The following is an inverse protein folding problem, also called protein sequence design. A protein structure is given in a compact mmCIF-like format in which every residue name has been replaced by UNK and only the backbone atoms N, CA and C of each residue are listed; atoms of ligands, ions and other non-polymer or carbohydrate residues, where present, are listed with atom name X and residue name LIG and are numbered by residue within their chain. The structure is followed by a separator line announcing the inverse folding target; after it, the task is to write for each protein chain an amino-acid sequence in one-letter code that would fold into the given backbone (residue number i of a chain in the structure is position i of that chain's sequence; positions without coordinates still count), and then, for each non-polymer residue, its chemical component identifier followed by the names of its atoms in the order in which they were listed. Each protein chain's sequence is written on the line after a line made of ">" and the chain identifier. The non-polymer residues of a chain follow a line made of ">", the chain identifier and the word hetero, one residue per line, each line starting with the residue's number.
data_IF_154602186290
#
_entry.id   IF_154602186290
#
_cell.length_a   1.000
_cell.length_b   1.000
_cell.length_c   1.000
_cell.angle_alpha   90.00
_cell.angle_beta   90.00
_cell.angle_gamma   90.00
#
_symmetry.space_group_name_H-M   'P 1'
#
loop_
_entity.id
_entity.type
_entity.pdbx_description
1 polymer ?
#
# COMPACT_ATOMS: atom_id res chain seq x y z
N UNK A 1 6.50 18.44 5.66
CA UNK A 1 6.76 19.51 6.56
C UNK A 1 6.48 20.32 6.43
N UNK A 2 5.88 20.81 7.75
CA UNK A 2 5.46 22.12 8.03
C UNK A 2 6.70 23.65 8.56
N UNK A 3 6.96 24.64 7.49
CA UNK A 3 7.82 25.33 7.21
C UNK A 3 6.80 27.08 6.71
N UNK A 4 7.21 27.96 7.65
CA UNK A 4 6.70 29.47 7.08
C UNK A 4 5.12 29.21 7.36
N UNK A 5 4.38 28.75 8.42
CA UNK A 5 2.82 28.39 8.53
C UNK A 5 2.48 27.91 7.33
N UNK A 6 3.37 27.22 6.43
CA UNK A 6 2.83 26.01 4.84
C UNK A 6 3.09 24.59 5.19
N UNK A 7 2.30 23.84 4.15
CA UNK A 7 2.95 22.76 4.19
C UNK A 7 3.91 22.34 3.22
N UNK A 8 4.53 21.79 3.23
CA UNK A 8 5.79 21.43 1.73
C UNK A 8 6.15 19.97 1.84
N UNK A 9 6.21 18.86 0.88
CA UNK A 9 6.82 17.97 0.75
C UNK A 9 7.96 18.35 0.66
N UNK A 10 8.88 17.16 1.05
CA UNK A 10 10.32 17.02 1.41
C UNK A 10 10.65 15.36 1.06
N UNK A 11 12.39 15.68 0.81
CA UNK A 11 12.96 13.95 1.01
C UNK A 11 12.54 13.69 2.14
N UNK A 12 12.24 11.93 2.73
CA UNK A 12 12.25 11.17 3.52
C UNK A 12 13.38 10.94 4.31
N UNK A 13 15.00 10.85 3.25
CA UNK A 13 15.83 10.57 3.91
C UNK A 13 16.58 11.71 4.59
N UNK A 14 15.85 12.89 4.66
CA UNK A 14 16.64 13.97 5.29
C UNK A 14 16.31 14.19 6.64
N UNK A 15 17.06 14.65 7.86
CA UNK A 15 16.87 14.21 9.02
C UNK A 15 16.13 15.73 9.45
N UNK A 16 15.34 15.39 10.27
CA UNK A 16 14.57 16.64 10.45
C UNK A 16 13.49 16.29 11.79
N UNK A 17 13.12 17.18 13.01
CA UNK A 17 12.66 17.15 14.01
C UNK A 17 11.27 16.57 13.62
N UNK A 18 10.73 16.50 14.44
CA UNK A 18 9.48 15.60 14.59
C UNK A 18 8.43 15.49 15.20
N UNK A 19 6.93 15.24 15.17
CA UNK A 19 5.65 15.53 15.82
C UNK A 19 5.39 14.35 15.91
N UNK A 20 5.35 13.65 17.15
CA UNK A 20 4.40 12.09 17.81
C UNK A 20 3.27 12.61 18.29
N UNK A 21 2.25 11.62 18.02
CA UNK A 21 0.77 12.00 19.29
C UNK A 21 1.04 10.41 19.87
N UNK A 22 0.25 10.89 20.70
CA UNK A 22 -0.83 10.14 22.05
C UNK A 22 -1.94 9.80 21.99
N UNK A 23 -2.82 8.67 21.80
CA UNK A 23 -4.03 8.33 21.72
C UNK A 23 -4.45 7.24 22.74
N UNK A 24 -4.49 7.56 23.49
CA UNK A 24 -5.78 6.89 25.15
C UNK A 24 -6.84 6.15 24.46
N UNK A 25 -7.15 4.94 24.56
CA UNK A 25 -8.55 4.26 24.57
C UNK A 25 -9.84 5.29 23.06
N UNK A 26 -9.68 5.41 22.10
CA UNK A 26 -10.49 5.00 21.26
C UNK A 26 -11.54 6.16 21.03
N UNK A 27 -11.44 6.96 21.82
CA UNK A 27 -11.95 8.54 21.19
C UNK A 27 -11.58 9.69 22.55
N UNK A 28 -10.28 9.71 22.88
CA UNK A 28 -9.76 10.72 23.62
C UNK A 28 -9.27 11.37 22.24
N UNK A 29 -9.20 13.39 22.60
CA UNK A 29 -8.53 14.15 21.40
C UNK A 29 -6.65 13.82 21.65
N UNK A 30 -6.11 13.65 20.23
CA UNK A 30 -4.81 13.17 19.99
C UNK A 30 -3.67 14.24 21.11
N UNK A 31 -3.08 13.72 21.98
CA UNK A 31 -2.02 14.63 22.09
C UNK A 31 -0.64 14.27 21.77
N UNK A 32 -0.25 16.25 21.47
CA UNK A 32 1.08 16.02 20.15
C UNK A 32 1.87 16.44 21.03
N UNK A 33 3.26 15.56 20.56
CA UNK A 33 4.88 15.79 21.05
C UNK A 33 5.77 16.66 20.12
N UNK A 34 6.42 17.64 20.24
CA UNK A 34 7.33 18.13 19.65
C UNK A 34 8.66 17.40 20.02
N UNK A 35 9.48 16.63 18.90
CA UNK A 35 10.34 16.36 19.63
C UNK A 35 11.92 17.10 19.11
N UNK A 36 12.47 17.10 19.85
CA UNK A 36 14.03 18.11 19.09
C UNK A 36 14.91 17.11 18.91
N UNK A 37 14.79 15.72 18.20
CA UNK A 37 15.90 14.80 17.81
C UNK A 37 15.88 15.42 16.15
N UNK A 38 16.83 15.08 15.87
CA UNK A 38 17.02 15.02 14.44
C UNK A 38 17.34 13.68 14.07
N UNK A 39 16.14 13.14 12.80
CA UNK A 39 15.85 11.53 12.60
C UNK A 39 15.54 11.99 11.25
N UNK A 40 15.88 10.78 9.96
CA UNK A 40 15.04 10.28 8.63
C UNK A 40 13.63 10.64 8.99
N UNK A 41 12.79 9.83 8.24
CA UNK A 41 11.34 10.16 8.08
C UNK A 41 10.92 8.57 8.82
N UNK A 42 11.83 7.67 8.40
CA UNK A 42 11.03 5.90 9.09
C UNK A 42 11.80 5.91 10.33
N UNK A 43 13.50 6.78 11.00
CA UNK A 43 13.83 6.62 12.43
C UNK A 43 12.51 7.33 13.20
N UNK A 44 12.15 8.24 12.81
CA UNK A 44 11.09 9.37 13.52
C UNK A 44 10.07 8.74 13.45
N UNK A 45 9.05 7.94 12.78
CA UNK A 45 8.19 7.12 12.81
C UNK A 45 8.32 6.06 14.32
N UNK A 46 9.96 4.75 14.00
CA UNK A 46 10.05 4.41 14.60
C UNK A 46 9.94 4.55 16.24
N UNK A 47 11.09 5.90 15.99
CA UNK A 47 10.78 6.68 17.52
C UNK A 47 9.25 6.99 18.40
N UNK A 48 8.55 7.48 17.56
CA UNK A 48 7.28 7.41 17.68
C UNK A 48 6.24 6.72 18.33
N UNK A 49 6.30 5.34 17.82
CA UNK A 49 6.00 3.80 17.99
C UNK A 49 6.58 3.24 19.39
N UNK A 50 7.67 3.81 19.20
CA UNK A 50 8.69 3.10 20.60
C UNK A 50 8.22 3.44 22.08
N UNK A 51 7.81 4.99 21.86
CA UNK A 51 7.54 6.61 23.54
C UNK A 51 6.16 7.16 23.27
N UNK A 52 5.50 6.72 22.18
CA UNK A 52 4.28 7.28 21.81
C UNK A 52 3.49 6.32 20.93
N UNK A 53 2.24 6.68 20.32
CA UNK A 53 1.47 5.62 19.31
C UNK A 53 1.98 6.01 18.41
N UNK A 54 2.19 7.23 17.65
CA UNK A 54 2.95 7.14 16.34
C UNK A 54 3.21 8.07 15.88
N UNK A 55 4.04 8.91 14.68
CA UNK A 55 4.10 10.61 13.95
C UNK A 55 2.80 10.96 14.25
N UNK A 56 2.20 12.18 14.03
CA UNK A 56 1.36 12.96 14.30
C UNK A 56 0.62 12.94 12.83
N UNK A 57 -0.99 12.52 13.06
CA UNK A 57 -2.01 13.02 11.92
C UNK A 57 -2.67 13.72 12.47
N UNK A 58 -3.08 15.24 11.35
CA UNK A 58 -3.04 16.61 11.23
C UNK A 58 -4.64 16.54 10.64
N UNK A 59 -5.70 16.53 10.74
CA UNK A 59 -6.89 16.67 9.96
C UNK A 59 -7.71 18.17 10.04
N UNK A 60 -7.40 19.18 11.02
CA UNK A 60 -8.05 20.58 11.06
C UNK A 60 -7.02 21.39 11.46
N UNK A 61 -7.56 22.65 11.59
CA UNK A 61 -6.32 23.85 11.91
C UNK A 61 -6.75 23.58 13.44
N UNK A 62 -7.42 23.26 13.90
CA UNK A 62 -7.36 23.04 15.62
C UNK A 62 -6.43 22.05 16.03
N UNK A 63 -6.31 20.94 14.86
CA UNK A 63 -4.76 19.93 15.64
C UNK A 63 -3.53 21.33 15.16
N UNK A 64 -3.44 22.17 14.18
CA UNK A 64 -2.35 22.51 13.81
C UNK A 64 -1.82 23.33 15.02
N UNK A 65 -2.93 24.11 15.54
CA UNK A 65 -2.32 24.78 16.61
C UNK A 65 -2.30 24.41 17.86
N UNK A 66 -2.78 22.57 18.23
CA UNK A 66 -2.04 21.97 19.41
C UNK A 66 -0.45 21.57 19.31
N UNK A 67 -0.37 21.20 18.00
CA UNK A 67 1.15 20.67 17.35
C UNK A 67 1.61 22.70 17.48
N UNK A 68 1.38 23.22 17.20
CA UNK A 68 2.39 24.35 17.63
C UNK A 68 2.37 24.79 18.93
N UNK A 69 1.39 24.88 19.78
CA UNK A 69 1.59 25.44 21.20
C UNK A 69 2.71 23.69 21.93
N UNK A 70 2.63 22.43 21.19
CA UNK A 70 3.64 21.37 21.65
C UNK A 70 4.97 22.11 21.71
N UNK A 71 5.45 23.11 20.98
CA UNK A 71 6.31 23.54 20.58
C UNK A 71 7.11 24.43 21.48
N UNK A 72 8.30 24.35 22.20
CA UNK A 72 9.62 25.21 23.11
C UNK A 72 9.92 26.22 22.31
N UNK A 73 10.31 25.85 20.95
CA UNK A 73 11.12 26.73 20.18
C UNK A 73 9.91 27.27 18.81
N UNK A 74 10.50 28.17 17.74
CA UNK A 74 9.70 28.44 16.78
C UNK A 74 10.06 27.45 16.00
N UNK A 75 9.25 26.91 14.96
CA UNK A 75 9.84 25.68 13.42
C UNK A 75 10.76 26.36 12.97
N UNK A 76 11.80 25.33 13.31
CA UNK A 76 13.21 25.33 11.89
C UNK A 76 12.74 26.03 11.18
N UNK A 77 13.88 26.02 10.39
CA UNK A 77 13.51 26.88 9.02
C UNK A 77 13.83 25.39 7.68
N UNK A 78 14.06 24.23 8.82
CA UNK A 78 13.92 23.14 8.12
C UNK A 78 12.78 22.53 8.02
N UNK A 79 11.94 23.08 9.20
CA UNK A 79 10.32 22.23 9.68
C UNK A 79 10.86 21.09 9.88
N UNK A 80 9.68 20.48 10.17
CA UNK A 80 9.58 19.24 11.04
C UNK A 80 8.57 17.85 10.20
N UNK A 81 8.76 16.51 10.54
CA UNK A 81 7.87 15.65 9.78
C UNK A 81 6.51 15.28 10.87
N UNK A 82 5.53 14.61 10.37
CA UNK A 82 4.36 14.23 10.70
C UNK A 82 4.35 12.98 9.61
N UNK A 83 3.09 11.98 10.08
CA UNK A 83 2.61 11.06 9.88
C UNK A 83 2.13 11.18 8.36
N UNK A 84 1.96 12.19 7.75
CA UNK A 84 2.03 12.23 6.17
C UNK A 84 3.14 11.82 5.37
N UNK A 85 2.95 10.71 4.50
CA UNK A 85 3.81 10.18 3.60
C UNK A 85 3.62 10.49 2.47
N UNK A 86 4.20 10.74 1.42
CA UNK A 86 3.73 10.18 -0.11
C UNK A 86 4.28 8.82 -0.38
N UNK A 87 3.17 8.25 -0.43
CA UNK A 87 3.56 6.31 -0.59
C UNK A 87 4.41 6.23 -1.92
N UNK A 88 5.07 5.05 -1.03
CA UNK A 88 6.30 4.61 -2.17
C UNK A 88 5.40 3.67 -3.26
N UNK A 89 6.40 3.66 -4.75
CA UNK A 89 6.33 2.88 -5.66
C UNK A 89 5.14 1.19 -5.23
N UNK A 90 3.86 1.43 -6.16
CA UNK A 90 3.24 0.49 -5.94
C UNK A 90 3.53 -0.86 -7.24
N UNK A 91 3.69 -1.82 -7.14
CA UNK A 91 3.51 -2.97 -8.02
C UNK A 91 2.20 -2.91 -8.58
N UNK A 92 1.64 -3.56 -10.02
CA UNK A 92 0.31 -3.40 -10.44
C UNK A 92 -0.52 -4.34 -9.95
N UNK A 93 0.34 -5.46 -9.61
CA UNK A 93 -0.42 -6.30 -8.64
C UNK A 93 -0.81 -6.37 -7.20
N UNK A 94 -0.50 -5.44 -6.80
CA UNK A 94 -0.94 -4.53 -5.33
C UNK A 94 -0.11 -5.32 -4.54
N UNK A 95 1.31 -6.36 -5.20
CA UNK A 95 1.95 -7.06 -3.58
C UNK A 95 3.04 -5.79 -2.94
N UNK A 96 2.97 -6.25 -1.92
CA UNK A 96 3.77 -5.67 -0.98
C UNK A 96 5.40 -6.31 -0.89
N UNK A 97 5.94 -5.01 -1.65
CA UNK A 97 7.84 -5.29 -1.95
C UNK A 97 8.57 -4.21 -0.95
N UNK A 98 9.48 -4.36 -0.53
CA UNK A 98 10.76 -2.85 -0.19
C UNK A 98 11.86 -3.50 -0.89
N UNK A 99 12.12 -4.06 -1.99
CA UNK A 99 12.89 -3.91 -3.01
C UNK A 99 12.94 -3.06 -3.83
N UNK A 100 14.02 -2.20 -3.97
CA UNK A 100 14.04 -1.14 -4.97
C UNK A 100 15.38 -0.96 -5.42
N UNK A 101 15.57 -0.96 -6.71
CA UNK A 101 16.74 -0.51 -7.57
C UNK A 101 17.22 0.20 -8.49
N UNK A 102 16.80 1.45 -8.09
CA UNK A 102 16.83 3.33 -8.58
C UNK A 102 18.16 2.91 -8.65
N UNK A 103 18.62 3.44 -10.35
CA UNK A 103 19.56 4.51 -10.67
C UNK A 103 19.82 5.41 -9.72
N UNK A 104 20.59 5.87 -9.13
CA UNK A 104 21.56 6.78 -8.33
C UNK A 104 21.14 8.24 -8.53
N UNK A 105 20.90 8.69 -9.59
CA UNK A 105 20.80 9.55 -10.37
C UNK A 105 19.41 10.35 -10.29
N UNK A 106 18.17 9.05 -10.30
CA UNK A 106 17.26 8.79 -10.41
C UNK A 106 16.52 9.24 -8.86
N UNK A 107 16.86 9.23 -7.60
CA UNK A 107 16.95 9.61 -6.73
C UNK A 107 16.05 10.80 -6.36
N UNK A 108 16.76 12.23 -7.41
CA UNK A 108 16.74 13.70 -7.39
C UNK A 108 15.76 14.01 -7.86
N UNK A 109 14.76 13.46 -8.28
CA UNK A 109 13.79 14.05 -9.87
C UNK A 109 12.07 13.77 -9.17
N UNK A 110 12.11 14.03 -8.30
CA UNK A 110 10.01 14.12 -7.34
C UNK A 110 9.81 15.47 -8.17
N UNK A 111 9.38 15.52 -9.37
CA UNK A 111 8.66 16.65 -10.04
C UNK A 111 7.43 15.84 -10.76
N UNK A 112 6.50 15.28 -10.81
CA UNK A 112 5.67 15.15 -11.62
C UNK A 112 4.61 13.08 -11.01
N UNK A 113 3.23 14.22 -11.30
CA UNK A 113 2.26 13.59 -10.93
C UNK A 113 2.17 12.55 -12.13
N UNK A 114 2.28 11.23 -12.01
CA UNK A 114 2.34 10.48 -12.79
C UNK A 114 3.21 9.38 -13.84
N UNK A 115 4.76 9.47 -13.40
CA UNK A 115 5.66 8.33 -13.24
C UNK A 115 5.34 7.07 -13.48
N UNK A 116 5.75 5.89 -14.34
CA UNK A 116 5.77 4.44 -14.43
C UNK A 116 7.27 4.16 -14.27
N UNK A 117 7.50 3.05 -13.23
CA UNK A 117 8.59 2.41 -12.96
C UNK A 117 9.50 1.92 -14.84
N UNK A 118 10.68 1.70 -15.35
CA UNK A 118 11.18 1.15 -16.54
C UNK A 118 12.42 0.69 -15.63
N UNK A 119 12.85 -0.81 -16.02
CA UNK A 119 14.22 -1.32 -16.15
C UNK A 119 15.19 -1.03 -17.23
N UNK A 120 16.51 -0.75 -17.06
CA UNK A 120 17.30 -0.60 -17.78
C UNK A 120 18.19 -2.03 -17.64
N UNK A 121 18.93 -2.31 -19.10
CA UNK A 121 20.00 -3.47 -19.26
C UNK A 121 20.80 -3.88 -18.25
N UNK A 122 21.18 -2.89 -17.05
CA UNK A 122 21.95 -2.73 -15.73
C UNK A 122 21.38 -3.62 -14.88
N UNK A 123 19.66 -3.74 -14.86
CA UNK A 123 18.72 -4.15 -14.01
C UNK A 123 18.40 -2.75 -13.36
N UNK A 124 18.64 -1.36 -13.13
CA UNK A 124 18.27 -0.60 -12.25
C UNK A 124 17.24 0.16 -13.02
N UNK A 125 16.61 0.97 -12.07
CA UNK A 125 15.08 1.38 -12.25
C UNK A 125 15.28 2.94 -12.48
N UNK A 126 14.44 3.85 -13.59
CA UNK A 126 14.31 5.21 -13.49
C UNK A 126 12.88 5.31 -13.68
N UNK A 127 12.85 6.85 -13.22
CA UNK A 127 11.28 7.36 -13.34
C UNK A 127 11.20 7.89 -15.38
N UNK A 128 9.87 7.48 -15.97
CA UNK A 128 9.49 7.74 -17.04
C UNK A 128 7.88 8.47 -16.77
N UNK A 129 7.30 8.92 -17.75
CA UNK A 129 5.86 9.40 -17.98
C UNK A 129 5.27 7.85 -18.23
N UNK A 130 3.96 7.71 -18.13
CA UNK A 130 3.67 6.18 -18.09
C UNK A 130 2.69 5.90 -19.50
N UNK A 131 2.99 7.46 -20.09
CA UNK A 131 2.02 7.11 -21.74
C UNK A 131 3.53 6.91 -22.85
N UNK A 132 4.18 7.08 -22.12
CA UNK A 132 5.58 6.39 -23.24
C UNK A 132 5.37 4.98 -23.53
N UNK A 133 5.32 4.32 -24.50
CA UNK A 133 5.60 3.03 -24.97
C UNK A 133 6.87 2.55 -24.89
N UNK A 134 6.55 1.38 -24.08
CA UNK A 134 8.11 0.53 -23.68
C UNK A 134 7.92 -0.68 -23.75
N UNK A 135 8.71 -1.94 -24.24
CA UNK A 135 8.64 -3.51 -24.22
C UNK A 135 8.38 -3.54 -22.12
N UNK A 136 7.43 -4.92 -21.84
CA UNK A 136 7.38 -5.16 -20.98
C UNK A 136 7.51 -6.26 -20.74
N UNK A 137 7.88 -6.49 -19.25
CA UNK A 137 7.60 -7.99 -19.10
C UNK A 137 6.51 -8.32 -17.88
N UNK A 138 6.24 -9.78 -18.25
CA UNK A 138 4.98 -10.27 -17.21
C UNK A 138 5.54 -11.26 -16.02
N UNK A 139 4.62 -11.26 -15.19
CA UNK A 139 4.94 -11.90 -14.13
C UNK A 139 3.52 -12.92 -14.36
N UNK A 140 4.38 -14.42 -14.24
CA UNK A 140 3.10 -15.11 -14.13
C UNK A 140 3.16 -15.95 -12.80
N UNK A 141 1.74 -16.25 -12.39
CA UNK A 141 2.06 -16.30 -10.76
C UNK A 141 1.09 -18.22 -10.97
N UNK A 142 1.92 -18.64 -10.06
CA UNK A 142 1.18 -20.55 -10.79
C UNK A 142 -0.03 -20.53 -10.15
N UNK A 143 -1.11 -20.91 -10.63
CA UNK A 143 -2.47 -20.90 -10.16
C UNK A 143 -2.20 -22.13 -9.41
N UNK A 144 -2.51 -22.65 -8.43
CA UNK A 144 -2.79 -24.28 -8.14
C UNK A 144 -4.00 -24.62 -8.50
N UNK A 145 -3.90 -25.74 -9.62
CA UNK A 145 -5.13 -25.77 -10.42
C UNK A 145 -5.57 -27.21 -10.35
N UNK A 146 -6.60 -27.72 -9.51
CA UNK A 146 -6.79 -28.81 -8.69
C UNK A 146 -8.10 -29.24 -9.64
N UNK A 147 -7.42 -30.29 -10.43
CA UNK A 147 -8.76 -30.71 -11.63
C UNK A 147 -9.24 -31.70 -10.71
N UNK A 148 -10.48 -32.02 -10.09
CA UNK A 148 -11.43 -32.82 -9.34
C UNK A 148 -12.19 -33.52 -11.07
N UNK A 149 -11.59 -35.05 -10.86
CA UNK A 149 -12.39 -35.94 -11.48
C UNK A 149 -13.43 -36.74 -11.28
N UNK A 150 -15.15 -36.67 -11.33
CA UNK A 150 -16.37 -36.90 -10.69
C UNK A 150 -16.69 -37.74 -11.52
N UNK A 151 -16.83 -39.22 -11.37
CA UNK A 151 -17.80 -39.92 -12.09
C UNK A 151 -19.58 -39.35 -11.57
N UNK A 152 -20.06 -39.42 -12.14
CA UNK A 152 -22.17 -39.37 -12.10
C UNK A 152 -22.44 -40.25 -12.47
N UNK A 153 -23.57 -40.83 -12.31
CA UNK A 153 -24.31 -41.72 -11.97
C UNK A 153 -25.63 -40.79 -12.05
N UNK A 154 -26.42 -40.81 -13.30
CA UNK A 154 -27.79 -40.41 -13.16
C UNK A 154 -28.44 -40.37 -13.82
N UNK A 155 -29.90 -40.44 -13.87
CA UNK A 155 -30.98 -40.15 -15.29
C UNK A 155 -31.34 -38.63 -15.61
N UNK A 156 -31.05 -38.33 -15.66
CA UNK A 156 -31.19 -36.53 -15.40
C UNK A 156 -30.13 -36.16 -16.86
N UNK A 157 -30.88 -35.39 -18.01
CA UNK A 157 -30.19 -34.87 -19.65
C UNK A 157 -29.08 -33.75 -19.17
N UNK A 158 -27.56 -34.52 -18.93
CA UNK A 158 -26.43 -33.43 -18.84
C UNK A 158 -25.71 -32.99 -19.83
N UNK A 159 -27.05 -33.01 -21.07
CA UNK A 159 -26.03 -32.20 -22.57
C UNK A 159 -27.46 -30.51 -22.14
N UNK A 160 -28.61 -30.68 -20.97
CA UNK A 160 -29.34 -29.80 -20.80
C UNK A 160 -28.42 -28.79 -19.86
N UNK A 161 -28.00 -27.18 -20.53
CA UNK A 161 -27.71 -26.48 -19.91
C UNK A 161 -28.42 -26.03 -18.61
N UNK A 162 -29.76 -25.97 -18.36
CA UNK A 162 -30.12 -26.06 -17.18
C UNK A 162 -29.93 -26.48 -15.91
N UNK A 163 -30.06 -28.15 -16.57
CA UNK A 163 -29.28 -29.34 -15.54
C UNK A 163 -27.53 -28.85 -14.87
N UNK A 164 -27.24 -28.50 -16.03
CA UNK A 164 -25.60 -28.24 -15.95
C UNK A 164 -25.42 -27.13 -14.58
N UNK A 165 -26.31 -25.59 -15.17
CA UNK A 165 -25.77 -24.79 -14.42
C UNK A 165 -26.43 -25.21 -12.97
N UNK A 166 -27.62 -25.91 -12.69
CA UNK A 166 -28.18 -26.51 -11.45
C UNK A 166 -26.99 -27.14 -10.66
N UNK A 167 -26.46 -28.36 -11.21
CA UNK A 167 -25.12 -28.72 -10.39
C UNK A 167 -24.09 -28.06 -10.11
N UNK A 168 -24.00 -27.37 -10.93
CA UNK A 168 -22.62 -26.51 -10.78
C UNK A 168 -23.12 -25.46 -9.83
N UNK A 169 -24.12 -25.31 -9.59
CA UNK A 169 -24.36 -24.53 -8.01
C UNK A 169 -23.81 -25.17 -7.16
N UNK A 170 -24.96 -25.94 -6.93
CA UNK A 170 -25.24 -27.25 -5.82
C UNK A 170 -23.03 -27.30 -5.44
N UNK A 171 -22.98 -28.05 -6.72
CA UNK A 171 -21.22 -28.30 -5.95
C UNK A 171 -20.33 -27.36 -5.39
N UNK A 172 -20.49 -25.87 -6.03
CA UNK A 172 -20.01 -24.45 -5.43
C UNK A 172 -20.44 -24.77 -3.87
N UNK A 173 -21.71 -24.36 -3.81
CA UNK A 173 -22.11 -24.44 -2.73
C UNK A 173 -21.77 -25.60 -1.48
N UNK A 174 -21.27 -26.85 -1.96
CA UNK A 174 -21.11 -27.56 -1.06
C UNK A 174 -19.78 -27.78 -0.88
N UNK A 175 -18.96 -27.07 -1.66
CA UNK A 175 -17.23 -27.01 -2.05
C UNK A 175 -16.95 -25.83 -0.95
N UNK A 176 -17.91 -24.90 -1.01
CA UNK A 176 -17.50 -23.63 -0.30
C UNK A 176 -17.76 -23.52 0.93
N UNK A 177 -19.08 -24.31 1.69
CA UNK A 177 -19.20 -24.85 3.15
C UNK A 177 -18.28 -25.60 3.76
N UNK A 178 -17.33 -26.29 2.76
CA UNK A 178 -16.47 -27.15 3.54
C UNK A 178 -15.05 -26.48 3.68
N UNK A 179 -15.34 -25.68 2.69
CA UNK A 179 -13.11 -24.78 3.01
C UNK A 179 -13.76 -23.49 2.98
N UNK A 180 -14.73 -23.12 2.97
CA UNK A 180 -14.60 -21.52 3.31
C UNK A 180 -14.02 -20.58 1.67
N UNK A 181 -13.63 -21.51 1.27
CA UNK A 181 -13.29 -21.04 -0.14
C UNK A 181 -14.18 -20.94 -1.34
N UNK A 182 -14.16 -19.60 -2.04
CA UNK A 182 -15.09 -19.84 -3.22
C UNK A 182 -14.17 -19.99 -4.45
N UNK A 183 -15.03 -20.77 -5.18
CA UNK A 183 -14.15 -21.31 -6.32
C UNK A 183 -15.29 -20.73 -7.50
N UNK A 184 -14.52 -20.89 -8.45
CA UNK A 184 -15.16 -20.89 -10.28
C UNK A 184 -15.43 -22.49 -10.78
N UNK A 185 -16.55 -22.74 -10.69
CA UNK A 185 -16.67 -24.15 -11.61
C UNK A 185 -17.14 -23.54 -13.10
N UNK A 186 -16.60 -24.82 -14.02
CA UNK A 186 -17.05 -24.61 -15.32
C UNK A 186 -17.28 -25.92 -15.57
N UNK A 187 -18.02 -26.23 -16.34
CA UNK A 187 -18.76 -27.61 -17.22
C UNK A 187 -17.88 -28.16 -18.56
N UNK A 188 -17.32 -28.93 -18.57
CA UNK A 188 -16.48 -29.50 -20.03
C UNK A 188 -16.67 -31.04 -20.37
N UNK A 189 -18.00 -31.45 -21.18
CA UNK A 189 -18.17 -32.37 -21.49
C UNK A 189 -16.94 -32.79 -22.19
N UNK A 190 -16.47 -33.95 -22.49
CA UNK A 190 -14.89 -34.91 -23.02
C UNK A 190 -15.70 -35.68 -23.80
N UNK A 191 -15.39 -35.39 -25.10
CA UNK A 191 -15.64 -36.09 -26.59
C UNK A 191 -15.46 -37.48 -26.37
#
# INVERSE_FOLDING_TARGET
>A
MYRSRQWYDGPCNEERYFVCYSAEGGHHPRTYHYIELSRTWYAAMEYCRDYYTDLAVIENQEEISEVISSMTTPPSSSGFFIGLYRGPWTWSDMSQSSFRNWKTMSLLNFIGNGSCAVENHLHEWSYLPCEDKYPFICQEVPRQKTVLRMKVETEADLTDPAVNAQILQQLNAALTSQTGINFTLRWKVQP
#
